data_IF_870742562493
#
_entry.id   IF_870742562493
#
_cell.length_a   1.000
_cell.length_b   1.000
_cell.length_c   1.000
_cell.angle_alpha   90.00
_cell.angle_beta   90.00
_cell.angle_gamma   90.00
#
_symmetry.space_group_name_H-M   'P 1'
#
loop_
_entity.id
_entity.type
_entity.pdbx_description
1 polymer ?
#
# COMPACT_ATOMS: atom_id res chain seq x y z
N UNK A 1 8.99 -57.56 15.75
CA UNK A 1 8.59 -56.89 14.99
C UNK A 1 8.13 -55.11 15.16
N UNK A 2 9.37 -54.57 15.66
CA UNK A 2 8.31 -53.23 16.59
C UNK A 2 8.81 -51.95 14.87
N UNK A 3 7.97 -51.36 14.59
CA UNK A 3 8.32 -50.68 13.77
C UNK A 3 8.14 -49.24 14.34
N UNK A 4 9.53 -48.63 14.77
CA UNK A 4 9.57 -46.73 15.25
C UNK A 4 9.35 -45.37 14.14
N UNK A 5 7.83 -45.58 14.46
CA UNK A 5 7.17 -44.11 13.74
C UNK A 5 8.51 -42.64 13.98
N UNK A 6 9.07 -42.28 13.49
CA UNK A 6 9.68 -40.91 13.62
C UNK A 6 8.75 -39.86 14.27
N UNK A 7 8.94 -39.35 15.42
CA UNK A 7 8.07 -38.38 16.37
C UNK A 7 8.82 -37.31 15.50
N UNK A 8 7.69 -36.51 14.82
CA UNK A 8 8.37 -35.05 13.82
C UNK A 8 8.31 -34.28 15.10
N UNK A 9 9.27 -33.28 16.12
CA UNK A 9 9.73 -32.40 17.27
C UNK A 9 9.35 -30.64 15.97
N UNK A 10 8.30 -30.19 16.29
CA UNK A 10 8.49 -28.79 15.88
C UNK A 10 8.58 -27.78 17.00
N UNK A 11 9.69 -26.72 16.35
CA UNK A 11 9.89 -25.86 16.96
C UNK A 11 9.81 -24.67 16.96
N UNK A 12 9.31 -23.75 17.36
CA UNK A 12 9.31 -22.01 16.81
C UNK A 12 10.14 -21.30 16.69
N UNK A 13 10.90 -21.47 15.92
CA UNK A 13 11.85 -19.67 16.38
C UNK A 13 12.04 -18.73 15.71
N UNK A 14 12.07 -17.22 16.17
CA UNK A 14 11.74 -15.79 15.56
C UNK A 14 13.00 -15.61 14.83
N UNK A 15 13.23 -16.04 13.25
CA UNK A 15 14.46 -15.46 12.88
C UNK A 15 14.56 -13.79 13.06
N UNK A 16 15.27 -13.13 13.25
CA UNK A 16 15.48 -11.56 12.82
C UNK A 16 15.93 -11.57 11.72
N UNK A 17 15.77 -10.07 11.18
CA UNK A 17 16.79 -9.79 9.58
C UNK A 17 17.91 -9.46 9.52
N UNK A 18 18.71 -9.89 9.10
CA UNK A 18 20.27 -9.02 9.16
C UNK A 18 20.29 -7.42 9.20
N UNK A 19 21.14 -6.84 9.86
CA UNK A 19 21.22 -5.46 9.33
C UNK A 19 20.56 -4.92 7.42
N UNK A 20 21.69 -5.69 6.91
CA UNK A 20 21.59 -5.63 5.41
C UNK A 20 20.00 -5.67 5.23
N UNK A 21 19.35 -6.99 5.65
CA UNK A 21 17.91 -7.21 5.15
C UNK A 21 16.71 -6.18 5.40
N UNK A 22 17.62 -5.75 6.92
CA UNK A 22 16.58 -4.59 7.40
C UNK A 22 16.12 -3.34 6.76
N UNK A 23 18.08 -3.01 6.29
CA UNK A 23 17.91 -1.68 5.38
C UNK A 23 17.20 -1.84 4.03
N UNK A 24 17.62 -3.16 3.46
CA UNK A 24 16.47 -3.48 2.27
C UNK A 24 15.17 -3.43 2.16
N UNK A 25 14.69 -3.88 3.48
CA UNK A 25 13.11 -3.59 3.27
C UNK A 25 12.46 -2.62 3.82
N UNK A 26 13.15 -1.42 4.69
CA UNK A 26 13.41 -0.21 4.93
C UNK A 26 13.06 0.67 3.40
N UNK A 27 14.27 0.25 2.65
CA UNK A 27 14.25 1.07 1.49
C UNK A 27 13.08 0.51 0.73
N UNK A 28 12.84 -0.39 1.22
CA UNK A 28 12.00 -1.26 -0.05
C UNK A 28 10.17 -0.30 0.18
N UNK A 29 10.08 -0.10 1.52
CA UNK A 29 8.88 0.52 2.00
C UNK A 29 9.06 1.65 1.79
N UNK A 30 10.02 2.10 1.92
CA UNK A 30 9.96 4.29 1.81
C UNK A 30 9.64 4.19 -0.11
N UNK A 31 10.24 3.40 -0.86
CA UNK A 31 9.85 3.42 -2.60
C UNK A 31 8.32 3.13 -2.42
N UNK A 32 8.21 2.10 -1.88
CA UNK A 32 5.96 2.09 -1.80
C UNK A 32 5.54 3.26 -1.59
N UNK A 33 6.06 3.60 -0.41
CA UNK A 33 5.17 5.06 0.04
C UNK A 33 5.29 5.95 -0.90
N UNK A 34 6.23 6.20 -0.93
CA UNK A 34 6.71 7.27 -2.51
C UNK A 34 5.69 7.25 -3.38
N UNK A 35 5.73 6.08 -4.09
CA UNK A 35 4.96 5.46 -5.04
C UNK A 35 3.53 5.69 -5.01
N UNK A 36 3.06 5.45 -3.35
CA UNK A 36 1.46 5.97 -3.33
C UNK A 36 1.53 7.55 -3.31
N UNK A 37 2.19 7.98 -2.52
CA UNK A 37 2.26 9.80 -3.34
C UNK A 37 1.82 9.87 -4.42
N UNK A 38 2.56 9.52 -5.55
CA UNK A 38 2.26 9.75 -6.57
C UNK A 38 1.47 9.44 -7.48
N UNK A 39 1.10 7.85 -7.17
CA UNK A 39 -0.30 7.43 -7.45
C UNK A 39 -1.25 8.17 -7.24
N UNK A 40 -1.57 8.97 -5.43
CA UNK A 40 -2.87 9.85 -5.12
C UNK A 40 -2.97 10.71 -5.85
N UNK A 41 -1.31 11.33 -6.49
CA UNK A 41 -1.38 12.81 -7.02
C UNK A 41 -2.35 12.40 -8.41
N UNK A 42 -2.12 11.25 -9.59
CA UNK A 42 -2.99 10.94 -10.50
C UNK A 42 -3.98 10.72 -10.18
N UNK A 43 -4.37 10.05 -9.03
CA UNK A 43 -5.82 9.95 -9.32
C UNK A 43 -6.68 11.35 -8.62
N UNK A 44 -5.72 12.15 -8.07
CA UNK A 44 -6.81 13.40 -7.61
C UNK A 44 -6.74 14.28 -9.02
N UNK A 45 -5.87 14.41 -10.08
CA UNK A 45 -5.65 14.92 -11.12
C UNK A 45 -6.74 14.27 -12.12
N UNK A 46 -6.86 12.82 -12.58
CA UNK A 46 -7.67 12.53 -13.66
C UNK A 46 -9.21 12.26 -12.66
N UNK A 47 -9.01 12.20 -11.57
CA UNK A 47 -10.77 11.94 -10.88
C UNK A 47 -11.06 10.58 -10.85
N UNK A 48 -9.62 9.68 -11.38
CA UNK A 48 -10.24 8.40 -11.23
C UNK A 48 -9.31 7.71 -10.31
N UNK A 49 -10.21 6.60 -9.73
CA UNK A 49 -10.23 6.49 -7.97
C UNK A 49 -9.95 5.30 -7.90
N UNK A 50 -10.60 4.35 -8.69
CA UNK A 50 -11.02 2.92 -8.83
C UNK A 50 -9.55 2.27 -9.06
N UNK A 51 -9.76 0.80 -8.22
CA UNK A 51 -8.36 -0.07 -8.29
C UNK A 51 -8.30 0.15 -10.24
N UNK A 52 -9.16 -0.60 -10.56
CA UNK A 52 -9.10 -0.97 -12.12
C UNK A 52 -8.56 0.51 -13.12
N UNK A 53 -8.88 1.85 -12.94
CA UNK A 53 -8.57 2.94 -13.30
C UNK A 53 -7.11 3.12 -13.07
N UNK A 54 -6.80 3.12 -11.95
CA UNK A 54 -5.37 3.50 -11.64
C UNK A 54 -4.18 2.70 -11.79
N UNK A 55 -4.75 1.18 -11.92
CA UNK A 55 -3.75 0.09 -12.48
C UNK A 55 -3.75 0.51 -14.01
N UNK A 56 -4.71 0.43 -14.61
CA UNK A 56 -4.06 0.99 -16.45
C UNK A 56 -3.17 2.18 -16.36
N UNK A 57 -3.23 2.89 -15.58
CA UNK A 57 -2.85 4.40 -15.51
C UNK A 57 -1.72 4.56 -14.90
N UNK A 58 -1.57 3.64 -13.62
CA UNK A 58 -0.45 3.84 -12.97
C UNK A 58 0.78 2.68 -12.60
N UNK A 59 -0.01 1.64 -13.31
CA UNK A 59 0.83 0.27 -13.40
C UNK A 59 2.69 0.42 -13.99
N UNK A 60 2.94 0.90 -15.56
CA UNK A 60 3.24 1.06 -16.16
C UNK A 60 4.79 2.12 -15.04
N UNK A 61 4.27 3.37 -14.74
CA UNK A 61 4.73 4.31 -13.85
C UNK A 61 5.23 3.70 -12.75
N UNK A 62 4.81 2.44 -12.49
CA UNK A 62 5.40 2.06 -11.15
C UNK A 62 6.46 0.83 -11.38
N UNK A 63 6.36 0.46 -12.44
CA UNK A 63 7.33 -0.21 -12.99
C UNK A 63 8.80 0.60 -13.73
N UNK A 64 8.64 1.36 -13.96
CA UNK A 64 9.72 2.36 -14.63
C UNK A 64 10.40 2.68 -13.03
N UNK A 65 9.45 2.59 -11.86
CA UNK A 65 9.94 2.95 -10.72
C UNK A 65 11.23 1.98 -9.89
N UNK A 66 11.00 0.87 -10.90
CA UNK A 66 11.65 -0.48 -10.30
C UNK A 66 11.12 -0.82 -9.27
N UNK A 67 9.89 -0.64 -9.06
CA UNK A 67 8.63 -2.13 -8.55
C UNK A 67 8.40 -3.02 -9.01
N UNK A 68 8.52 -4.29 -8.41
CA UNK A 68 8.51 -5.21 -8.52
C UNK A 68 7.01 -5.48 -8.92
N UNK A 69 6.00 -6.45 -9.29
CA UNK A 69 4.80 -6.60 -10.05
C UNK A 69 3.92 -6.56 -8.48
N UNK A 70 3.89 -7.30 -7.25
CA UNK A 70 3.33 -7.62 -6.16
C UNK A 70 3.21 -6.21 -4.95
N UNK A 71 4.66 -5.46 -5.10
CA UNK A 71 4.28 -4.02 -4.36
C UNK A 71 3.81 -3.11 -5.21
N UNK A 72 3.71 -3.34 -6.25
CA UNK A 72 3.24 -2.29 -7.34
C UNK A 72 1.58 -2.41 -7.32
N UNK A 73 1.32 -3.22 -7.37
CA UNK A 73 0.02 -3.69 -7.11
C UNK A 73 -0.72 -3.00 -5.64
N UNK A 74 0.27 -3.61 -4.65
CA UNK A 74 -0.28 -3.34 -3.60
C UNK A 74 -0.26 -1.46 -3.27
N UNK A 75 0.50 -1.04 -3.87
CA UNK A 75 0.33 0.57 -3.71
C UNK A 75 -0.66 1.38 -4.53
N UNK A 76 -0.93 0.73 -6.15
CA UNK A 76 -2.62 0.85 -6.48
C UNK A 76 -4.12 0.81 -5.11
N UNK A 77 -3.58 -0.87 -4.86
CA UNK A 77 -4.94 -0.78 -3.95
C UNK A 77 -5.11 -0.23 -2.54
N UNK A 78 -3.60 0.01 -1.64
CA UNK A 78 -3.81 0.96 -1.18
C UNK A 78 -4.34 2.31 -1.05
N UNK A 79 -3.98 3.32 -2.47
CA UNK A 79 -3.90 4.40 -2.98
C UNK A 79 -5.78 4.34 -2.96
N UNK A 80 -6.44 3.39 -3.67
CA UNK A 80 -8.04 3.45 -4.20
C UNK A 80 -8.75 3.17 -3.02
N UNK A 81 -8.24 2.39 -1.55
CA UNK A 81 -8.71 2.10 -0.64
C UNK A 81 -8.72 3.16 -0.02
N UNK A 82 -7.49 3.97 0.34
CA UNK A 82 -7.71 5.22 0.81
C UNK A 82 -9.24 5.89 0.12
N UNK A 83 -9.39 6.14 -0.62
CA UNK A 83 -9.72 6.85 -1.80
C UNK A 83 -11.24 6.49 -0.99
N UNK A 84 -11.59 5.08 -1.49
CA UNK A 84 -12.66 4.50 -0.98
C UNK A 84 -13.45 5.13 0.69
N UNK A 85 -12.35 4.83 1.44
CA UNK A 85 -12.61 5.15 2.73
C UNK A 85 -12.81 7.04 2.75
N UNK A 86 -12.24 7.74 2.04
CA UNK A 86 -12.97 9.04 2.47
C UNK A 86 -13.83 9.46 1.29
N UNK A 87 -14.50 8.27 0.78
CA UNK A 87 -15.92 8.66 0.16
C UNK A 87 -16.96 8.18 1.17
N UNK A 88 -15.96 6.93 1.84
CA UNK A 88 -17.35 6.76 3.20
C UNK A 88 -17.50 7.44 4.16
N UNK A 89 -16.37 7.88 4.37
CA UNK A 89 -16.47 8.72 5.29
C UNK A 89 -17.48 9.95 5.19
N UNK A 90 -17.29 10.72 4.05
CA UNK A 90 -18.21 11.71 3.35
C UNK A 90 -19.67 11.19 3.75
N UNK A 91 -20.21 10.10 2.87
CA UNK A 91 -21.30 9.80 2.87
C UNK A 91 -21.72 9.07 4.53
N UNK A 92 -21.19 8.84 5.46
CA UNK A 92 -21.66 8.59 6.65
C UNK A 92 -21.37 9.75 7.14
N UNK A 93 -20.89 10.82 6.96
CA UNK A 93 -21.50 12.53 7.52
C UNK A 93 -20.37 12.58 8.43
N UNK A 94 -19.04 11.91 8.27
CA UNK A 94 -18.22 12.16 9.82
C UNK A 94 -17.31 13.05 9.07
N UNK A 95 -17.39 13.30 7.13
CA UNK A 95 -17.06 14.41 7.00
C UNK A 95 -17.67 15.27 6.35
N UNK A 96 -17.89 16.71 6.70
CA UNK A 96 -19.34 17.82 6.33
C UNK A 96 -18.47 19.18 5.91
N UNK A 97 -19.86 19.84 5.57
CA UNK A 97 -18.91 21.63 5.34
C UNK A 97 -17.58 21.55 5.13
N UNK A 98 -17.22 22.20 6.01
CA UNK A 98 -15.27 23.15 5.49
C UNK A 98 -14.78 21.45 5.42
N UNK A 99 -14.98 20.31 6.65
CA UNK A 99 -13.52 19.48 6.48
C UNK A 99 -14.05 18.11 5.65
N UNK A 100 -15.28 18.22 5.03
CA UNK A 100 -15.07 17.32 3.49
C UNK A 100 -15.02 18.33 2.00
N UNK A 101 -14.60 19.81 2.20
CA UNK A 101 -14.27 20.28 1.47
C UNK A 101 -12.42 20.55 1.32
N UNK A 102 -12.36 20.48 2.62
CA UNK A 102 -10.98 20.46 2.55
C UNK A 102 -9.99 18.87 2.24
N UNK A 103 -10.96 17.89 2.99
CA UNK A 103 -10.70 16.67 2.40
C UNK A 103 -10.20 16.40 0.74
N UNK A 104 -11.54 16.80 0.35
CA UNK A 104 -11.70 16.56 -1.19
C UNK A 104 -10.65 17.69 -1.93
N UNK A 105 -10.32 18.96 -1.56
CA UNK A 105 -9.31 19.37 -2.11
C UNK A 105 -8.06 19.54 -2.66
N UNK A 106 -7.79 18.69 -2.28
CA UNK A 106 -6.21 17.99 -2.76
C UNK A 106 -6.03 16.65 -2.39
N UNK A 107 -4.99 15.69 -3.11
CA UNK A 107 -4.33 14.41 -2.92
C UNK A 107 -4.35 14.20 -1.52
N UNK A 108 -4.38 12.55 -1.62
CA UNK A 108 -4.56 11.91 0.12
C UNK A 108 -2.92 11.98 0.05
N UNK A 109 -2.59 12.37 0.96
CA UNK A 109 -1.18 12.15 1.77
C UNK A 109 -0.95 11.11 2.42
N UNK A 110 0.04 10.14 2.27
CA UNK A 110 0.58 9.17 3.25
C UNK A 110 1.11 9.65 3.89
N UNK A 111 1.74 9.06 5.25
CA UNK A 111 2.65 9.36 6.19
C UNK A 111 3.73 8.56 6.13
N UNK A 112 4.80 9.46 6.00
CA UNK A 112 6.17 8.47 5.65
C UNK A 112 6.04 7.17 6.26
N UNK A 113 5.58 6.88 6.68
CA UNK A 113 5.92 5.58 7.44
C UNK A 113 4.75 4.40 7.35
N UNK A 114 3.99 5.07 6.02
CA UNK A 114 2.42 4.38 5.97
C UNK A 114 2.29 2.91 5.47
N UNK A 115 3.69 2.71 4.81
CA UNK A 115 3.68 1.44 4.05
C UNK A 115 4.04 0.36 4.81
#
# INVERSE_FOLDING_TARGET
MFYSEAVKVVVRVKLLPTPAQAMALSATLAACNEAAGWVSEIAFRTGRMSRSALQKECYPGLKDRGLSAQPALHVIRKTADAYTVLEANVGAGNLTGKSRARAKSKPITFRPDAA
#
